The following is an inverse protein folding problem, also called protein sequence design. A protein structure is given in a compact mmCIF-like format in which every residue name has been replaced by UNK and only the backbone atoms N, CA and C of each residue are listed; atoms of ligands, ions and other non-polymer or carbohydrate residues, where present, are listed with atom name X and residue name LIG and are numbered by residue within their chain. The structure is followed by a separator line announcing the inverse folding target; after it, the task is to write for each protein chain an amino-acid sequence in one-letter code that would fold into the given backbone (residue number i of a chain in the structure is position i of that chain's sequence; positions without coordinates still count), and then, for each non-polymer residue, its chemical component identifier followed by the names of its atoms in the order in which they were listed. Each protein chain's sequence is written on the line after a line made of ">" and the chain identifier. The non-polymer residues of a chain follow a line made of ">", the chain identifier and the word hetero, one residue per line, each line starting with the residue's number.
data_IF_670454340488
#
_entry.id   IF_670454340488
#
_cell.length_a   1.000
_cell.length_b   1.000
_cell.length_c   1.000
_cell.angle_alpha   90.00
_cell.angle_beta   90.00
_cell.angle_gamma   90.00
#
_symmetry.space_group_name_H-M   'P 1'
#
loop_
_entity.id
_entity.type
_entity.pdbx_description
1 polymer ?
#
# COMPACT_ATOMS: atom_id res chain seq x y z
N UNK A 1 16.49 -29.16 13.17
CA UNK A 1 15.86 -29.32 12.49
C UNK A 1 16.97 -30.27 11.43
N UNK A 2 17.48 -30.70 10.26
CA UNK A 2 17.68 -32.28 9.81
C UNK A 2 18.94 -32.47 10.99
N UNK A 3 19.87 -31.81 11.27
CA UNK A 3 21.08 -32.18 12.36
C UNK A 3 20.98 -32.73 14.17
N UNK A 4 19.34 -32.27 13.85
CA UNK A 4 18.45 -32.36 15.71
C UNK A 4 18.77 -31.30 16.76
N UNK A 5 19.23 -29.96 16.15
CA UNK A 5 19.61 -28.67 16.41
C UNK A 5 17.85 -27.97 16.63
N UNK A 6 17.15 -28.11 18.00
CA UNK A 6 16.34 -27.83 18.38
C UNK A 6 15.49 -26.29 17.67
N UNK A 7 16.78 -25.08 18.34
CA UNK A 7 16.51 -23.85 18.38
C UNK A 7 17.91 -23.35 17.70
N UNK A 8 17.99 -22.61 16.97
CA UNK A 8 19.08 -22.02 16.50
C UNK A 8 18.75 -20.16 15.99
N UNK A 9 20.32 -19.84 16.23
CA UNK A 9 20.03 -18.33 15.85
C UNK A 9 21.53 -17.83 15.51
N UNK A 10 21.23 -17.25 14.99
CA UNK A 10 22.81 -16.18 14.18
C UNK A 10 22.73 -15.04 13.99
N UNK A 11 23.50 -14.07 13.92
CA UNK A 11 23.82 -12.66 13.15
C UNK A 11 24.78 -12.98 11.82
N UNK A 12 24.06 -13.16 10.84
CA UNK A 12 25.15 -13.74 9.72
C UNK A 12 25.15 -12.54 8.60
N UNK A 13 26.55 -12.14 8.21
CA UNK A 13 26.19 -11.67 6.92
C UNK A 13 25.82 -12.32 5.72
N UNK A 14 24.97 -11.58 4.94
CA UNK A 14 24.32 -12.35 3.64
C UNK A 14 24.73 -10.86 2.43
N UNK A 15 24.70 -11.97 1.50
CA UNK A 15 25.27 -11.47 0.07
C UNK A 15 24.10 -11.51 -0.76
N UNK A 16 24.10 -10.44 -1.81
CA UNK A 16 22.93 -10.54 -2.69
C UNK A 16 23.66 -9.19 -4.31
N UNK A 17 23.48 -9.96 -5.18
CA UNK A 17 24.11 -9.54 -6.51
C UNK A 17 23.05 -8.58 -6.81
N UNK A 18 22.19 -7.64 -6.34
CA UNK A 18 21.42 -6.98 -7.11
C UNK A 18 21.49 -5.31 -7.46
N UNK A 19 20.34 -4.71 -7.98
CA UNK A 19 20.55 -3.09 -7.98
C UNK A 19 20.84 -2.73 -6.74
N UNK A 20 21.74 -1.45 -6.48
CA UNK A 20 21.76 -0.75 -5.16
C UNK A 20 20.75 -0.02 -5.29
N UNK A 21 19.74 -0.36 -3.88
CA UNK A 21 19.16 1.08 -3.70
C UNK A 21 19.63 1.56 -2.70
N UNK A 22 18.61 2.78 -2.13
CA UNK A 22 18.67 3.73 -0.86
C UNK A 22 18.72 3.07 0.21
N UNK A 23 17.92 1.33 0.23
CA UNK A 23 18.03 0.59 1.33
C UNK A 23 18.46 -0.59 1.05
N UNK A 24 19.44 -0.74 0.15
CA UNK A 24 20.10 -2.28 -0.67
C UNK A 24 21.17 -1.99 -0.97
N UNK A 25 21.99 -2.60 -0.53
CA UNK A 25 23.69 -3.04 -0.29
C UNK A 25 23.57 -4.70 -0.58
N UNK A 26 24.60 -5.10 -1.00
CA UNK A 26 25.50 -6.16 -1.67
C UNK A 26 25.92 -6.97 -0.51
N UNK A 27 26.49 -6.34 0.40
CA UNK A 27 26.20 -6.90 1.58
C UNK A 27 25.41 -6.51 2.71
N UNK A 28 24.81 -7.35 3.79
CA UNK A 28 23.82 -6.98 4.73
C UNK A 28 24.09 -8.02 5.98
N UNK A 29 23.59 -7.23 6.94
CA UNK A 29 23.23 -8.40 8.35
C UNK A 29 21.62 -8.71 8.40
N UNK A 30 21.63 -10.10 8.36
CA UNK A 30 20.50 -10.50 9.02
C UNK A 30 20.98 -11.11 10.55
N UNK A 31 19.36 -11.15 11.46
CA UNK A 31 19.35 -11.95 12.70
C UNK A 31 18.77 -13.18 12.14
N UNK A 32 19.00 -14.37 11.70
CA UNK A 32 18.49 -15.71 11.13
C UNK A 32 18.15 -16.35 12.56
N UNK A 33 16.77 -16.99 12.30
CA UNK A 33 16.20 -18.15 13.34
C UNK A 33 15.12 -19.14 13.02
N UNK A 34 15.72 -20.29 13.75
CA UNK A 34 15.02 -21.00 12.99
C UNK A 34 14.82 -22.21 14.25
N UNK A 35 13.94 -22.62 14.66
CA UNK A 35 12.79 -23.68 15.52
C UNK A 35 12.30 -25.26 14.57
N UNK A 36 12.70 -25.97 15.43
CA UNK A 36 12.07 -27.25 15.08
C UNK A 36 10.71 -27.45 15.77
N UNK A 37 9.60 -28.27 15.34
CA UNK A 37 9.17 -29.06 16.18
C UNK A 37 7.65 -27.63 17.08
N UNK A 38 7.44 -26.71 15.77
CA UNK A 38 6.90 -25.26 15.98
C UNK A 38 5.62 -25.10 15.15
N UNK A 39 5.01 -24.46 15.54
CA UNK A 39 4.43 -23.12 14.33
C UNK A 39 4.59 -22.51 13.93
N UNK A 40 3.85 -21.56 13.10
CA UNK A 40 3.65 -19.93 12.72
C UNK A 40 3.72 -18.99 14.33
N UNK A 41 2.53 -19.36 14.87
CA UNK A 41 2.47 -18.39 16.20
C UNK A 41 3.65 -18.62 17.17
N UNK A 42 4.69 -19.79 17.16
CA UNK A 42 5.48 -19.87 17.98
C UNK A 42 6.59 -19.00 17.70
N UNK A 43 7.05 -18.69 15.66
CA UNK A 43 7.97 -18.02 15.93
C UNK A 43 7.65 -16.74 15.94
N UNK A 44 6.57 -16.01 15.07
CA UNK A 44 5.95 -14.84 15.32
C UNK A 44 6.02 -14.26 16.97
N UNK A 45 5.63 -15.20 18.40
CA UNK A 45 5.43 -14.97 19.67
C UNK A 45 6.61 -14.64 20.05
N UNK A 46 8.40 -15.00 19.52
CA UNK A 46 9.91 -15.36 19.98
C UNK A 46 10.17 -13.88 19.40
N UNK A 47 9.62 -13.62 17.77
CA UNK A 47 10.11 -12.39 17.56
C UNK A 47 9.25 -10.72 17.79
N UNK A 48 8.49 -11.48 18.23
CA UNK A 48 7.07 -10.13 19.32
C UNK A 48 8.02 -9.64 20.65
N UNK A 49 8.47 -10.63 21.10
CA UNK A 49 9.14 -10.31 22.43
C UNK A 49 10.45 -9.82 22.03
N UNK A 50 11.00 -10.13 21.16
CA UNK A 50 12.51 -9.44 20.47
C UNK A 50 12.27 -7.89 20.33
N UNK A 51 11.16 -7.74 19.41
CA UNK A 51 10.50 -6.66 18.75
C UNK A 51 10.52 -5.21 20.29
N UNK A 52 9.16 -5.92 20.50
CA UNK A 52 9.26 -5.16 22.29
C UNK A 52 9.97 -4.72 23.35
N UNK A 53 11.43 -5.81 23.44
CA UNK A 53 12.64 -5.77 24.20
C UNK A 53 13.43 -4.66 23.63
N UNK A 54 13.51 -4.63 22.08
CA UNK A 54 14.74 -4.13 21.52
C UNK A 54 13.72 -2.30 21.58
N UNK A 55 12.98 -2.30 20.68
CA UNK A 55 11.93 -0.90 21.18
C UNK A 55 12.32 -0.45 21.96
N UNK A 56 12.23 -1.04 23.82
CA UNK A 56 11.86 -0.05 25.03
C UNK A 56 13.20 0.21 25.19
N UNK A 57 14.30 -1.16 24.89
CA UNK A 57 15.68 -0.68 25.28
C UNK A 57 16.52 0.51 24.57
N UNK A 58 15.82 0.58 23.23
CA UNK A 58 16.81 1.70 22.38
C UNK A 58 16.21 2.57 22.08
N UNK A 59 14.89 2.88 21.93
CA UNK A 59 13.96 3.86 21.20
C UNK A 59 13.33 4.40 22.76
N UNK A 60 12.83 4.00 23.80
CA UNK A 60 12.20 4.04 24.80
C UNK A 60 10.62 4.23 24.61
N UNK A 61 10.15 3.24 23.86
CA UNK A 61 8.99 3.07 23.35
C UNK A 61 8.56 1.40 23.54
N UNK A 62 7.24 1.80 24.53
CA UNK A 62 6.37 0.87 24.98
C UNK A 62 5.53 0.15 24.13
N UNK A 63 5.65 -0.90 22.96
CA UNK A 63 4.99 -1.49 22.41
C UNK A 63 4.32 -2.51 23.43
N UNK A 64 2.50 -2.99 22.51
CA UNK A 64 2.06 -3.51 23.00
C UNK A 64 1.48 -4.86 22.60
N UNK A 65 2.12 -6.16 23.17
CA UNK A 65 1.09 -7.76 22.76
C UNK A 65 -0.10 -7.76 22.96
N UNK A 66 -0.71 -8.87 21.90
CA UNK A 66 -0.09 -9.37 20.62
C UNK A 66 0.31 -8.13 19.83
N UNK A 67 0.84 -8.46 19.02
CA UNK A 67 1.03 -7.67 17.40
C UNK A 67 -0.26 -7.53 16.67
N UNK A 68 -0.92 -6.46 16.03
CA UNK A 68 -1.72 -6.59 15.07
C UNK A 68 -1.36 -7.39 13.85
N UNK A 69 -2.27 -7.98 13.90
CA UNK A 69 -1.78 -9.18 12.54
C UNK A 69 -2.86 -8.55 11.00
N UNK A 70 -2.68 -8.77 9.69
CA UNK A 70 -3.40 -8.72 8.57
C UNK A 70 -2.81 -9.26 7.33
N UNK A 71 -3.72 -9.56 6.90
CA UNK A 71 -3.75 -10.50 5.56
C UNK A 71 -3.06 -10.13 4.80
N UNK A 72 -1.89 -10.68 3.80
CA UNK A 72 -1.68 -9.85 2.56
C UNK A 72 -2.79 -9.27 1.92
N UNK A 73 -4.00 -9.89 1.63
CA UNK A 73 -5.20 -9.43 0.72
C UNK A 73 -5.39 -8.41 1.17
N UNK A 74 -5.55 -8.17 2.13
CA UNK A 74 -6.07 -6.91 3.31
C UNK A 74 -5.19 -5.54 3.31
N UNK A 75 -3.98 -6.11 3.30
CA UNK A 75 -2.57 -5.12 3.11
C UNK A 75 -2.77 -4.55 1.53
N UNK A 76 -2.84 -5.55 0.47
CA UNK A 76 -2.71 -5.17 -0.83
C UNK A 76 -3.98 -4.36 -1.36
N UNK A 77 -5.27 -4.48 -0.84
CA UNK A 77 -6.53 -4.31 -1.30
C UNK A 77 -7.03 -2.60 -0.10
N UNK A 78 -6.31 -2.35 1.02
CA UNK A 78 -6.55 -1.13 1.62
C UNK A 78 -5.37 -0.10 1.49
N UNK A 79 -3.83 -0.94 1.18
CA UNK A 79 -3.03 -0.16 1.22
C UNK A 79 -1.78 0.18 -0.11
N UNK A 80 -2.24 -1.33 -0.98
CA UNK A 80 -1.78 -1.17 -1.77
C UNK A 80 -0.19 -1.86 -2.11
N UNK A 81 0.12 -2.35 -0.82
CA UNK A 81 1.61 -2.76 -0.28
C UNK A 81 1.44 -3.79 0.60
N UNK A 82 2.46 -4.63 0.49
CA UNK A 82 2.11 -5.53 1.94
C UNK A 82 3.35 -5.38 3.16
N UNK A 83 4.07 -3.86 2.80
CA UNK A 83 4.56 -3.60 3.99
C UNK A 83 3.79 -2.27 4.46
N UNK A 84 2.61 -1.69 4.65
CA UNK A 84 2.47 -0.63 4.63
C UNK A 84 2.62 0.39 6.18
N UNK A 85 2.55 1.65 6.08
CA UNK A 85 2.80 2.35 7.11
C UNK A 85 1.36 2.59 7.43
N UNK A 86 1.27 2.05 9.24
CA UNK A 86 -0.20 1.75 9.13
C UNK A 86 -0.31 3.01 10.67
N UNK A 87 0.26 3.96 10.13
CA UNK A 87 0.36 5.03 11.18
C UNK A 87 -0.48 6.10 10.93
N UNK A 88 -0.89 5.80 9.59
CA UNK A 88 -1.46 7.15 9.11
C UNK A 88 -2.90 6.46 8.24
N UNK A 89 -4.00 7.25 7.85
CA UNK A 89 -5.26 6.38 7.03
C UNK A 89 -5.01 6.58 5.59
N UNK A 90 -5.57 7.12 4.49
CA UNK A 90 -5.50 7.59 3.18
C UNK A 90 -5.76 5.92 2.78
N UNK A 91 -6.43 5.20 3.39
CA UNK A 91 -7.00 3.80 2.75
C UNK A 91 -7.46 3.98 1.45
N UNK A 92 -7.17 2.94 0.53
CA UNK A 92 -7.59 2.45 -0.90
C UNK A 92 -8.66 1.88 -1.00
N UNK A 93 -9.88 2.74 -1.98
CA UNK A 93 -11.20 1.75 -1.67
C UNK A 93 -11.63 2.08 -3.36
N UNK A 94 -11.94 0.60 -3.29
CA UNK A 94 -12.77 0.05 -4.75
C UNK A 94 -13.60 0.60 -5.22
N UNK A 95 -13.45 1.35 -6.53
CA UNK A 95 -14.54 1.63 -6.81
C UNK A 95 -15.27 1.59 -8.36
N UNK A 96 -14.36 0.02 -8.58
CA UNK A 96 -14.45 -0.88 -10.03
C UNK A 96 -16.13 -0.94 -10.31
N UNK A 97 -16.80 -0.98 -8.82
CA UNK A 97 -18.20 -1.38 -9.51
C UNK A 97 -19.35 -0.20 -9.78
N UNK A 98 -18.41 1.06 -9.75
CA UNK A 98 -19.72 2.42 -9.98
C UNK A 98 -19.25 2.50 -11.28
N UNK A 99 -18.04 2.56 -11.73
CA UNK A 99 -16.85 2.80 -13.06
C UNK A 99 -17.91 2.28 -14.09
N UNK A 100 -18.47 1.11 -14.08
CA UNK A 100 -18.69 0.15 -15.21
C UNK A 100 -19.94 1.18 -16.02
N UNK A 101 -21.02 1.61 -15.34
CA UNK A 101 -21.73 2.59 -15.88
C UNK A 101 -21.01 3.55 -16.11
N UNK A 102 -19.97 4.16 -16.43
CA UNK A 102 -19.47 5.41 -16.72
C UNK A 102 -19.19 5.27 -18.24
N UNK A 103 -19.33 6.69 -18.78
CA UNK A 103 -19.33 6.83 -20.34
C UNK A 103 -17.48 6.98 -20.24
N UNK A 104 -17.26 7.30 -18.96
CA UNK A 104 -15.21 7.99 -19.39
C UNK A 104 -14.89 6.97 -19.74
N UNK A 105 -13.89 6.89 -20.42
CA UNK A 105 -13.39 6.04 -21.84
C UNK A 105 -11.95 5.32 -21.18
N UNK A 106 -11.30 5.95 -20.17
CA UNK A 106 -10.28 5.74 -19.52
C UNK A 106 -10.80 4.84 -18.04
N UNK A 107 -11.71 4.74 -17.62
CA UNK A 107 -12.65 4.03 -17.20
C UNK A 107 -13.32 2.87 -17.13
N UNK A 108 -14.00 2.85 -18.27
CA UNK A 108 -14.51 1.81 -19.10
C UNK A 108 -13.42 0.52 -19.68
N UNK A 109 -12.18 1.52 -20.42
CA UNK A 109 -11.11 0.93 -21.04
C UNK A 109 -10.37 -0.17 -20.01
N UNK A 110 -10.14 0.36 -18.50
CA UNK A 110 -9.71 -0.53 -17.41
C UNK A 110 -10.56 -1.50 -17.12
N UNK A 111 -11.83 -1.36 -16.98
CA UNK A 111 -12.48 -2.34 -16.62
C UNK A 111 -12.88 -3.88 -17.56
N UNK A 112 -13.04 -3.09 -18.63
CA UNK A 112 -13.06 -4.16 -20.03
C UNK A 112 -11.80 -5.03 -20.64
N UNK A 113 -10.45 -4.23 -20.10
CA UNK A 113 -9.38 -5.12 -19.63
C UNK A 113 -9.43 -5.78 -18.19
N UNK A 114 -10.36 -6.21 -17.57
CA UNK A 114 -10.25 -6.70 -16.49
C UNK A 114 -9.56 -5.94 -14.78
N UNK A 115 -9.48 -4.50 -15.34
CA UNK A 115 -8.65 -4.15 -14.56
C UNK A 115 -9.57 -3.35 -13.54
N UNK A 116 -8.78 -2.82 -12.26
CA UNK A 116 -9.51 -2.33 -11.05
C UNK A 116 -9.76 -0.73 -11.51
N UNK A 117 -10.02 -0.17 -10.81
CA UNK A 117 -10.25 1.73 -10.99
C UNK A 117 -10.52 1.95 -9.25
N UNK A 118 -9.39 2.71 -8.83
CA UNK A 118 -9.22 2.60 -7.02
C UNK A 118 -8.69 3.84 -6.63
N UNK A 119 -9.12 4.48 -5.82
CA UNK A 119 -8.84 5.83 -5.22
C UNK A 119 -8.95 5.80 -4.03
N UNK A 120 -7.74 7.40 -3.37
CA UNK A 120 -7.80 7.22 -2.07
C UNK A 120 -8.17 8.87 -1.81
N UNK A 121 -9.18 9.25 -0.94
CA UNK A 121 -9.64 10.70 -0.21
C UNK A 121 -8.89 11.13 0.60
N UNK A 122 -8.36 12.79 0.26
CA UNK A 122 -7.43 13.51 1.34
C UNK A 122 -8.75 14.52 1.85
N UNK A 123 -9.28 14.26 3.06
CA UNK A 123 -9.65 15.37 3.83
C UNK A 123 -9.45 16.51 3.65
N UNK A 124 -10.21 17.18 3.37
CA UNK A 124 -9.96 19.19 3.56
C UNK A 124 -9.01 19.80 2.55
N UNK A 125 -8.68 18.79 1.82
CA UNK A 125 -7.26 19.20 0.61
C UNK A 125 -7.94 19.43 -0.58
N UNK A 126 -8.72 20.00 -1.09
CA UNK A 126 -9.32 20.61 -2.19
C UNK A 126 -8.35 22.10 -2.72
N UNK A 127 -8.70 22.94 -1.43
CA UNK A 127 -7.96 24.21 -1.74
C UNK A 127 -6.21 24.14 -1.27
N UNK A 128 -5.67 22.91 -0.60
CA UNK A 128 -4.61 22.90 -0.56
C UNK A 128 -3.75 23.03 -1.32
N UNK A 129 -4.40 21.87 -1.95
CA UNK A 129 -3.58 21.69 -3.16
C UNK A 129 -3.62 22.18 -5.02
N UNK A 130 -2.84 23.26 -5.00
CA UNK A 130 -2.98 23.82 -6.61
C UNK A 130 -2.67 23.10 -8.09
N UNK A 131 -3.22 23.41 -8.83
CA UNK A 131 -3.12 22.80 -10.16
C UNK A 131 -1.99 22.35 -10.53
N UNK A 132 -0.91 22.71 -10.15
CA UNK A 132 0.85 22.75 -10.64
C UNK A 132 1.24 21.31 -9.52
N UNK A 133 0.54 21.21 -8.45
CA UNK A 133 0.82 20.32 -7.06
C UNK A 133 -0.06 18.93 -7.82
N UNK A 134 -1.27 18.89 -8.46
CA UNK A 134 -1.87 18.12 -8.82
C UNK A 134 -1.37 17.24 -10.08
N UNK A 135 -0.69 18.04 -10.59
CA UNK A 135 -0.08 17.87 -12.35
C UNK A 135 1.41 16.98 -11.83
N UNK A 136 1.94 17.47 -10.30
CA UNK A 136 3.40 16.58 -9.83
C UNK A 136 2.88 15.65 -9.44
N UNK A 137 1.47 15.52 -8.86
CA UNK A 137 1.11 14.01 -7.94
C UNK A 137 0.59 13.29 -9.85
N UNK A 138 0.29 13.46 -10.62
CA UNK A 138 0.34 13.03 -11.96
C UNK A 138 1.86 12.11 -12.40
N UNK A 139 2.66 13.45 -12.23
CA UNK A 139 3.86 12.70 -12.87
C UNK A 139 4.33 11.52 -12.08
N UNK A 140 4.30 11.49 -10.52
CA UNK A 140 4.16 10.30 -10.10
C UNK A 140 3.75 9.43 -10.31
N UNK A 141 2.17 9.33 -10.30
CA UNK A 141 1.50 8.18 -11.10
C UNK A 141 1.91 7.87 -12.10
N UNK A 142 2.43 8.57 -12.89
CA UNK A 142 3.04 8.15 -14.18
C UNK A 142 4.35 7.10 -14.20
N UNK A 143 5.20 8.04 -13.01
CA UNK A 143 6.96 7.40 -12.61
C UNK A 143 6.45 5.73 -12.08
N UNK A 144 5.16 5.32 -11.17
CA UNK A 144 5.01 4.84 -10.59
C UNK A 144 4.15 3.41 -11.47
N UNK A 145 3.75 3.71 -12.99
CA UNK A 145 3.51 3.29 -14.05
C UNK A 145 2.26 2.92 -14.79
N UNK A 146 1.26 4.23 -13.79
CA UNK A 146 0.09 4.24 -14.17
C UNK A 146 0.28 5.05 -15.65
N UNK A 147 -1.11 4.94 -16.26
CA UNK A 147 -0.98 5.37 -17.96
C UNK A 147 -1.74 7.13 -17.18
N UNK A 148 -1.73 7.62 -16.41
CA UNK A 148 -2.34 8.87 -15.66
C UNK A 148 -2.88 9.18 -14.07
N UNK A 149 -3.51 9.79 -14.12
CA UNK A 149 -4.15 9.80 -12.46
C UNK A 149 -5.51 10.91 -12.82
N UNK A 150 -6.37 10.51 -12.09
CA UNK A 150 -7.59 11.01 -12.12
C UNK A 150 -7.97 12.15 -10.67
N UNK A 151 -7.97 13.21 -10.68
CA UNK A 151 -8.14 14.09 -9.73
C UNK A 151 -9.58 15.15 -9.64
N UNK A 152 -10.31 14.88 -8.50
CA UNK A 152 -11.74 15.49 -8.15
C UNK A 152 -11.95 16.43 -7.21
N UNK A 153 -11.97 17.07 -6.89
CA UNK A 153 -12.23 18.37 -5.57
C UNK A 153 -13.61 18.56 -5.46
N UNK A 154 -14.27 18.06 -3.99
CA UNK A 154 -15.80 18.10 -3.82
C UNK A 154 -15.70 19.66 -4.04
N UNK A 155 -16.41 20.13 -4.36
CA UNK A 155 -16.94 21.57 -3.87
C UNK A 155 -17.78 22.00 -2.89
N UNK A 156 -18.40 22.96 -2.36
CA UNK A 156 -19.62 23.52 -1.42
C UNK A 156 -21.22 23.02 -1.85
N UNK A 157 -21.25 22.94 -3.16
CA UNK A 157 -22.81 22.25 -3.92
C UNK A 157 -22.38 20.74 -3.92
N UNK A 158 -21.32 20.05 -3.63
CA UNK A 158 -21.04 18.71 -3.32
C UNK A 158 -21.24 18.10 -4.58
N UNK A 159 -20.09 19.05 -5.95
CA UNK A 159 -20.38 18.45 -7.08
C UNK A 159 -18.86 18.66 -7.04
N UNK A 160 -18.08 17.22 -8.16
CA UNK A 160 -16.89 17.49 -8.18
C UNK A 160 -16.52 18.27 -9.24
N UNK A 161 -15.32 19.17 -9.01
CA UNK A 161 -14.83 19.63 -9.92
C UNK A 161 -13.18 19.28 -10.44
N UNK A 162 -12.91 19.29 -11.51
CA UNK A 162 -11.46 18.51 -12.13
C UNK A 162 -11.91 18.07 -13.75
N UNK A 163 -10.59 17.47 -13.95
CA UNK A 163 -10.62 17.22 -16.09
C UNK A 163 -11.84 16.59 -16.26
N UNK A 164 -12.15 15.79 -15.73
CA UNK A 164 -12.63 15.06 -16.09
C UNK A 164 -13.88 14.62 -15.12
N UNK A 165 -14.63 15.43 -14.32
CA UNK A 165 -15.39 15.60 -13.51
C UNK A 165 -17.10 15.22 -14.46
N UNK A 166 -16.73 16.24 -15.68
CA UNK A 166 -18.26 16.16 -16.40
C UNK A 166 -18.01 15.36 -17.24
N UNK A 167 -17.52 14.41 -17.40
CA UNK A 167 -17.19 12.98 -18.34
C UNK A 167 -18.05 11.78 -17.44
N UNK A 168 -18.05 11.53 -15.84
CA UNK A 168 -18.34 10.78 -15.02
C UNK A 168 -19.43 10.66 -15.45
N UNK A 169 -20.80 11.24 -15.29
CA UNK A 169 -21.69 11.35 -15.85
C UNK A 169 -22.31 11.90 -13.85
N UNK A 170 -23.63 11.85 -13.75
CA UNK A 170 -24.35 12.50 -12.26
C UNK A 170 -24.38 11.16 -11.54
N UNK A 171 -24.62 10.05 -12.05
CA UNK A 171 -24.66 9.21 -11.07
C UNK A 171 -23.41 8.05 -10.31
N UNK A 172 -22.88 7.96 -11.81
CA UNK A 172 -21.24 7.69 -11.52
C UNK A 172 -20.90 8.22 -10.32
N UNK A 173 -20.77 10.00 -10.48
CA UNK A 173 -19.77 11.29 -9.36
C UNK A 173 -20.78 10.80 -8.10
N UNK A 174 -21.73 10.30 -7.83
CA UNK A 174 -22.58 10.50 -6.66
C UNK A 174 -22.36 9.21 -5.96
N UNK A 175 -22.05 8.26 -6.45
CA UNK A 175 -21.30 6.64 -6.14
C UNK A 175 -20.42 6.41 -5.69
N UNK A 176 -19.32 7.66 -6.71
CA UNK A 176 -17.92 7.78 -6.11
C UNK A 176 -17.95 8.41 -4.80
N UNK A 177 -18.73 9.97 -4.71
CA UNK A 177 -18.86 10.77 -3.15
C UNK A 177 -19.12 9.63 -2.11
N UNK A 178 -20.16 8.43 -2.58
CA UNK A 178 -20.37 7.88 -1.38
C UNK A 178 -19.71 7.13 -0.99
N UNK A 179 -19.14 5.93 -2.10
CA UNK A 179 -18.07 5.26 -1.47
C UNK A 179 -16.69 5.53 -1.14
N UNK A 180 -16.29 6.97 -1.33
CA UNK A 180 -15.16 7.52 -0.71
C UNK A 180 -15.74 8.28 0.44
N UNK A 181 -17.07 8.31 0.80
CA UNK A 181 -17.68 9.11 1.97
C UNK A 181 -17.00 10.62 1.71
N UNK A 182 -17.18 11.26 0.81
CA UNK A 182 -16.40 12.53 0.75
C UNK A 182 -17.13 13.64 0.95
N UNK A 183 -16.82 14.55 1.63
CA UNK A 183 -17.15 15.61 1.76
C UNK A 183 -16.91 17.06 1.57
N UNK A 184 -17.75 18.34 1.10
CA UNK A 184 -17.17 19.46 0.59
C UNK A 184 -15.66 19.73 0.62
N UNK A 185 -14.59 20.39 0.07
CA UNK A 185 -13.41 20.40 0.50
C UNK A 185 -11.92 19.12 0.63
N UNK A 186 -12.70 18.14 0.14
CA UNK A 186 -12.05 16.70 -0.01
C UNK A 186 -11.58 16.82 -1.25
N UNK A 187 -10.50 15.94 -1.47
CA UNK A 187 -9.25 16.12 -2.81
C UNK A 187 -9.23 14.33 -2.70
N UNK A 188 -9.92 14.17 -3.99
CA UNK A 188 -9.86 11.96 -4.33
C UNK A 188 -8.81 12.10 -5.28
N UNK A 189 -8.08 11.16 -5.26
CA UNK A 189 -7.10 10.98 -6.54
C UNK A 189 -7.61 9.27 -6.79
N UNK A 190 -7.60 8.74 -8.29
CA UNK A 190 -8.44 7.51 -8.45
C UNK A 190 -7.15 7.46 -9.73
N UNK A 191 -6.81 5.42 -9.78
CA UNK A 191 -6.01 5.26 -10.72
C UNK A 191 -6.71 4.13 -11.09
N UNK A 192 -6.74 3.73 -12.41
CA UNK A 192 -7.58 2.90 -13.28
C UNK A 192 -6.47 1.90 -14.31
N UNK A 193 -6.62 1.10 -13.73
CA UNK A 193 -5.51 0.09 -14.49
C UNK A 193 -5.29 -1.21 -13.78
N UNK A 194 -4.19 -2.26 -13.81
CA UNK A 194 -4.12 -3.18 -13.46
C UNK A 194 -4.21 -3.03 -11.62
N UNK A 195 -4.45 -4.57 -10.97
CA UNK A 195 -4.46 -4.30 -9.48
C UNK A 195 -3.02 -4.12 -9.27
N UNK A 196 -2.20 -4.16 -9.68
CA UNK A 196 -0.49 -4.58 -9.66
C UNK A 196 -0.29 -2.70 -9.32
N UNK A 197 -0.35 -2.07 -11.02
CA UNK A 197 -0.69 -0.94 -10.91
C UNK A 197 -1.03 -0.15 -10.50
N UNK A 198 -2.78 -0.18 -10.02
CA UNK A 198 -3.20 0.56 -8.99
C UNK A 198 -2.56 0.62 -7.67
N UNK A 199 -2.48 -0.49 -7.62
CA UNK A 199 -1.75 -0.90 -5.63
C UNK A 199 -0.47 0.29 -5.78
N UNK A 200 0.70 0.18 -6.91
CA UNK A 200 1.59 0.29 -6.57
C UNK A 200 1.31 2.25 -6.84
N UNK A 201 0.97 2.49 -7.50
CA UNK A 201 0.73 3.96 -8.09
C UNK A 201 -0.66 4.93 -6.50
N UNK A 202 -1.33 4.00 -5.82
CA UNK A 202 -1.93 4.75 -4.76
C UNK A 202 -1.15 4.32 -3.55
N UNK A 203 0.02 3.08 -3.40
CA UNK A 203 0.95 3.17 -2.53
C UNK A 203 2.16 4.67 -2.28
N UNK A 204 2.36 4.96 -3.69
CA UNK A 204 3.25 5.83 -3.95
C UNK A 204 2.99 7.11 -3.81
N UNK A 205 1.99 7.52 -3.90
CA UNK A 205 0.62 8.77 -3.80
C UNK A 205 0.30 9.01 -2.05
N UNK A 206 0.64 7.80 -1.95
CA UNK A 206 -0.21 7.61 0.27
C UNK A 206 1.01 8.04 0.76
N UNK A 207 2.21 7.28 0.01
CA UNK A 207 3.68 7.37 1.05
C UNK A 207 4.04 8.79 1.26
N UNK A 208 4.00 9.35 -0.10
CA UNK A 208 4.17 11.10 -0.54
C UNK A 208 2.75 11.82 0.13
N UNK A 209 2.18 11.87 0.58
CA UNK A 209 1.07 12.50 1.24
C UNK A 209 1.22 12.99 2.89
N UNK A 210 1.14 11.36 2.69
CA UNK A 210 1.60 11.15 4.17
C UNK A 210 2.50 12.29 5.37
N UNK A 211 3.56 12.20 4.45
CA UNK A 211 4.69 12.98 4.59
C UNK A 211 4.34 14.53 4.59
N UNK A 212 3.84 14.85 2.92
CA UNK A 212 3.70 15.91 2.90
C UNK A 212 2.52 17.18 4.09
N UNK A 213 1.66 15.76 4.12
CA UNK A 213 0.40 16.26 5.12
C UNK A 213 0.96 16.12 6.57
N UNK A 214 1.70 16.09 6.92
CA UNK A 214 2.52 15.10 8.06
C UNK A 214 1.43 14.47 9.21
N UNK A 215 0.47 13.49 8.46
CA UNK A 215 -0.22 12.45 9.05
C UNK A 215 0.13 11.36 9.42
N UNK A 216 1.23 11.83 10.22
CA UNK A 216 1.68 10.98 11.33
C UNK A 216 3.18 11.12 12.17
N UNK A 217 3.12 10.48 13.43
CA UNK A 217 4.10 11.42 14.15
C UNK A 217 5.91 10.85 13.73
N UNK A 218 6.57 11.57 13.67
CA UNK A 218 7.63 10.68 12.79
C UNK A 218 8.91 9.75 14.01
N UNK A 219 7.92 10.62 15.69
CA UNK A 219 9.12 9.53 17.01
C UNK A 219 8.07 8.73 17.23
N UNK A 220 6.95 7.83 16.41
CA UNK A 220 5.89 6.94 16.85
C UNK A 220 6.13 6.01 15.41
N UNK A 221 6.21 4.29 16.58
CA UNK A 221 6.48 3.57 15.58
C UNK A 221 4.78 2.34 15.28
N UNK A 222 4.57 1.95 14.32
CA UNK A 222 3.72 0.79 14.45
C UNK A 222 3.84 -0.58 13.88
N UNK A 223 4.19 -1.08 14.32
CA UNK A 223 4.42 -2.85 14.36
C UNK A 223 3.21 -3.43 14.34
N UNK A 224 3.44 -4.63 13.43
CA UNK A 224 2.10 -5.46 12.54
C UNK A 224 2.99 -6.35 11.61
N UNK A 225 1.89 -7.93 11.79
CA UNK A 225 2.32 -9.06 11.36
C UNK A 225 1.18 -8.60 9.97
N UNK A 226 2.33 -9.26 8.78
CA UNK A 226 1.59 -9.45 7.44
C UNK A 226 1.53 -11.03 7.63
N UNK A 227 0.03 -11.77 6.93
CA UNK A 227 0.33 -12.91 7.07
C UNK A 227 -0.47 -13.67 6.07
N UNK A 228 -0.21 -14.66 5.55
CA UNK A 228 -1.73 -15.06 4.49
C UNK A 228 -0.90 -15.12 2.98
N UNK A 229 0.60 -14.80 2.93
CA UNK A 229 0.81 -14.47 1.80
C UNK A 229 0.47 -15.84 1.02
N UNK A 230 0.16 -15.18 -0.89
CA UNK A 230 0.26 -16.34 -1.66
C UNK A 230 1.35 -17.03 -1.81
N UNK A 231 0.95 -18.22 -2.16
CA UNK A 231 2.33 -19.08 -2.36
C UNK A 231 3.10 -18.81 -3.98
N UNK A 232 2.40 -18.66 -4.67
CA UNK A 232 3.01 -17.97 -5.92
C UNK A 232 2.54 -16.85 -6.58
N UNK A 233 3.20 -16.23 -7.29
CA UNK A 233 2.97 -14.96 -8.49
C UNK A 233 3.38 -15.45 -9.73
N UNK A 234 2.77 -14.59 -10.66
CA UNK A 234 3.62 -14.77 -11.53
C UNK A 234 4.27 -13.55 -11.83
N UNK A 235 5.84 -14.00 -12.01
CA UNK A 235 6.33 -13.23 -12.76
C UNK A 235 6.15 -12.73 -14.26
N UNK A 236 6.26 -11.19 -13.87
CA UNK A 236 6.35 -10.24 -15.39
C UNK A 236 6.60 -10.85 -16.92
N UNK A 237 8.66 -11.00 -16.29
CA UNK A 237 9.41 -11.24 -17.70
C UNK A 237 9.32 -12.56 -18.33
N UNK A 238 9.23 -13.30 -17.37
CA UNK A 238 8.37 -14.89 -17.93
C UNK A 238 7.87 -15.13 -17.78
N UNK A 239 6.44 -14.94 -17.57
CA UNK A 239 5.11 -15.11 -17.62
C UNK A 239 4.77 -16.50 -16.74
N UNK A 240 5.45 -16.74 -16.17
CA UNK A 240 5.76 -18.17 -15.42
C UNK A 240 4.96 -18.20 -13.82
N UNK A 241 4.73 -18.86 -13.34
CA UNK A 241 4.35 -19.00 -11.64
C UNK A 241 6.16 -19.22 -10.92
N UNK A 242 6.53 -17.94 -10.04
CA UNK A 242 7.49 -17.91 -9.08
C UNK A 242 6.80 -17.61 -7.84
N UNK A 243 7.66 -18.37 -6.44
CA UNK A 243 7.31 -18.56 -5.45
C UNK A 243 7.60 -17.01 -4.88
N UNK A 244 6.65 -16.26 -4.00
CA UNK A 244 6.54 -14.83 -3.32
C UNK A 244 7.52 -14.39 -2.51
N UNK A 245 8.00 -15.54 -1.81
CA UNK A 245 9.60 -15.23 -1.01
C UNK A 245 10.01 -16.23 -0.94
N UNK A 246 10.08 -17.60 -0.75
CA UNK A 246 11.23 -19.00 -1.00
C UNK A 246 10.56 -19.74 -1.23
N UNK A 247 11.17 -20.69 -2.19
CA UNK A 247 11.03 -22.30 -2.74
C UNK A 247 10.48 -23.13 -1.96
N UNK A 248 10.22 -22.76 -0.69
CA UNK A 248 10.22 -23.71 0.76
C UNK A 248 9.88 -23.32 1.86
#
# INVERSE_FOLDING_TARGET
>A
MIAGLDRYVQVAKCFRDEDLRADRQPEFTQLDVEMSFVDAHDVTSVIESLVVKTAKDILDLDISLPLPQYTWKECMERFGHDAPDMRFGLEIIDLTAHAKDSDFRVFKSAVDSGGRIRGILISGAAEKFSRKDLDGLTAMAIEAGAKGLVWLKLDASESWTGPVAKNLGSDVAENIRKSLAAKPGDLALISADSFEITCKTLHALRKHLGKELELYDENTMHVSWVIDFPMFARDEETGNWAAMHHPF
#
